data_IF_899829331731
#
_entry.id   IF_899829331731
#
_cell.length_a   1.000
_cell.length_b   1.000
_cell.length_c   1.000
_cell.angle_alpha   90.00
_cell.angle_beta   90.00
_cell.angle_gamma   90.00
#
_symmetry.space_group_name_H-M   'P 1'
#
loop_
_entity.id
_entity.type
_entity.pdbx_description
1 polymer ?
#
# COMPACT_ATOMS: atom_id res chain seq x y z
N UNK A 1 -18.56 58.21 29.92
CA UNK A 1 -18.99 56.59 30.25
C UNK A 1 -19.64 56.43 29.39
N UNK A 2 -20.37 57.31 28.54
CA UNK A 2 -21.55 57.08 27.35
C UNK A 2 -21.06 55.91 26.40
N UNK A 3 -19.63 56.26 25.64
CA UNK A 3 -19.01 55.66 24.79
C UNK A 3 -18.40 54.96 24.81
N UNK A 4 -17.70 54.29 25.99
CA UNK A 4 -17.72 53.00 26.20
C UNK A 4 -18.16 51.89 26.23
N UNK A 5 -19.99 52.65 26.66
CA UNK A 5 -20.80 51.78 27.20
C UNK A 5 -21.66 50.85 25.17
N UNK A 6 -21.23 52.04 24.17
CA UNK A 6 -21.90 52.11 22.97
C UNK A 6 -20.81 50.83 22.10
N UNK A 7 -19.88 50.69 22.94
CA UNK A 7 -18.21 50.01 21.69
C UNK A 7 -18.76 48.18 22.11
N UNK A 8 -19.18 48.18 23.49
CA UNK A 8 -19.03 46.70 24.20
C UNK A 8 -20.22 46.48 23.36
N UNK A 9 -21.58 46.89 23.11
CA UNK A 9 -22.86 46.66 22.37
C UNK A 9 -22.53 46.10 21.19
N UNK A 10 -21.65 47.16 20.51
CA UNK A 10 -21.28 46.26 18.98
C UNK A 10 -20.46 45.06 18.77
N UNK A 11 -19.45 44.81 19.72
CA UNK A 11 -19.18 43.97 19.83
C UNK A 11 -19.49 42.68 19.97
N UNK A 12 -20.74 43.01 20.81
CA UNK A 12 -21.23 42.01 21.18
C UNK A 12 -22.60 41.64 20.21
N UNK A 13 -22.95 42.49 19.60
CA UNK A 13 -23.91 41.89 18.44
C UNK A 13 -22.68 41.42 17.07
N UNK A 14 -21.59 41.71 16.92
CA UNK A 14 -20.60 40.89 16.05
C UNK A 14 -20.24 39.62 16.61
N UNK A 15 -20.25 39.27 17.61
CA UNK A 15 -20.46 37.74 18.45
C UNK A 15 -21.71 37.07 17.73
N UNK A 16 -22.65 37.70 17.83
CA UNK A 16 -23.37 36.47 17.36
C UNK A 16 -24.14 36.29 15.84
N UNK A 17 -22.89 37.30 15.44
CA UNK A 17 -22.96 36.69 13.49
C UNK A 17 -22.10 35.76 13.15
N UNK A 18 -21.85 34.54 14.11
CA UNK A 18 -21.39 33.42 13.69
C UNK A 18 -22.30 32.80 13.69
N UNK A 19 -23.07 33.01 12.15
CA UNK A 19 -23.98 31.91 11.84
C UNK A 19 -23.67 30.29 12.21
N UNK A 20 -24.82 29.85 12.89
CA UNK A 20 -24.60 28.38 13.12
C UNK A 20 -24.16 27.84 11.89
N UNK A 21 -22.92 27.36 12.15
CA UNK A 21 -22.21 26.60 11.32
C UNK A 21 -23.26 25.23 12.20
N UNK A 22 -23.83 24.53 10.81
CA UNK A 22 -24.43 23.23 11.28
C UNK A 22 -23.52 22.72 11.52
N UNK A 23 -23.57 22.08 12.63
CA UNK A 23 -23.23 20.36 13.20
C UNK A 23 -23.90 19.55 12.27
N UNK A 24 -23.72 19.49 11.09
CA UNK A 24 -23.94 18.09 10.14
C UNK A 24 -22.80 17.38 10.96
N UNK A 25 -22.66 16.76 12.18
CA UNK A 25 -21.61 15.67 11.67
C UNK A 25 -21.50 15.11 10.49
N UNK A 26 -20.81 15.31 9.48
CA UNK A 26 -21.05 14.31 8.29
C UNK A 26 -19.76 12.85 9.36
N UNK A 27 -20.60 12.01 9.58
CA UNK A 27 -20.47 11.39 10.57
C UNK A 27 -19.46 10.30 8.87
N UNK A 28 -18.73 10.42 9.25
CA UNK A 28 -17.28 9.79 8.40
C UNK A 28 -18.07 8.61 8.16
N UNK A 29 -18.06 7.72 7.23
CA UNK A 29 -18.63 6.40 7.00
C UNK A 29 -18.21 5.76 7.68
N UNK A 30 -18.13 4.03 8.03
CA UNK A 30 -17.69 3.09 8.19
C UNK A 30 -16.33 3.13 7.69
N UNK A 31 -15.30 2.29 8.10
CA UNK A 31 -13.87 1.89 6.91
C UNK A 31 -14.46 0.97 6.24
N UNK A 32 -15.08 0.00 6.74
CA UNK A 32 -15.94 -1.57 5.98
C UNK A 32 -17.02 -0.75 5.24
N UNK A 33 -17.58 0.64 4.92
CA UNK A 33 -18.10 1.03 3.80
C UNK A 33 -17.34 1.31 2.67
N UNK A 34 -16.81 0.25 1.88
CA UNK A 34 -16.02 1.06 0.68
C UNK A 34 -16.49 1.26 -0.58
N UNK A 35 -16.19 2.31 -1.22
CA UNK A 35 -16.44 2.94 -2.43
C UNK A 35 -16.32 1.75 -3.78
N UNK A 36 -17.29 1.95 -4.66
CA UNK A 36 -17.34 1.13 -5.55
C UNK A 36 -15.96 0.55 -6.07
N UNK A 37 -15.17 1.41 -6.62
CA UNK A 37 -13.85 1.03 -6.85
C UNK A 37 -12.78 -0.17 -6.00
N UNK A 38 -13.06 0.15 -4.89
CA UNK A 38 -12.35 -0.45 -3.57
C UNK A 38 -13.06 -1.84 -3.79
N UNK A 39 -14.54 -2.16 -3.58
CA UNK A 39 -15.32 -3.40 -4.03
C UNK A 39 -14.57 -3.93 -5.06
N UNK A 40 -14.23 -2.90 -6.13
CA UNK A 40 -14.08 -3.88 -7.67
C UNK A 40 -12.67 -4.61 -7.22
N UNK A 41 -11.97 -3.87 -6.52
CA UNK A 41 -10.40 -4.20 -6.44
C UNK A 41 -10.49 -5.55 -5.58
N UNK A 42 -10.87 -5.46 -4.04
CA UNK A 42 -11.48 -6.47 -3.66
C UNK A 42 -11.92 -7.99 -4.33
N UNK A 43 -12.76 -7.70 -4.94
CA UNK A 43 -13.53 -8.83 -5.41
C UNK A 43 -12.50 -9.26 -6.58
N UNK A 44 -11.93 -8.46 -7.52
CA UNK A 44 -10.69 -9.12 -8.39
C UNK A 44 -9.89 -9.95 -7.74
N UNK A 45 -8.93 -9.52 -6.43
CA UNK A 45 -8.48 -9.94 -5.65
C UNK A 45 -9.10 -11.32 -5.45
N UNK A 46 -9.91 -11.43 -4.09
CA UNK A 46 -10.80 -12.57 -4.12
C UNK A 46 -11.25 -13.62 -5.34
N UNK A 47 -11.43 -13.34 -5.91
CA UNK A 47 -11.76 -13.86 -7.87
C UNK A 47 -10.43 -14.87 -8.20
N UNK A 48 -9.12 -14.20 -7.73
CA UNK A 48 -7.99 -14.71 -9.03
C UNK A 48 -7.10 -15.82 -7.69
N UNK A 49 -7.68 -15.00 -6.18
CA UNK A 49 -6.98 -15.61 -4.52
C UNK A 49 -7.86 -17.14 -4.63
N UNK A 50 -9.20 -17.77 -4.69
CA UNK A 50 -10.25 -18.86 -4.88
C UNK A 50 -9.91 -19.62 -6.31
N UNK A 51 -9.46 -18.61 -7.39
CA UNK A 51 -9.20 -19.25 -9.02
C UNK A 51 -7.83 -19.84 -8.92
N UNK A 52 -6.81 -19.03 -8.77
CA UNK A 52 -5.49 -19.60 -8.69
C UNK A 52 -5.11 -20.30 -7.65
N UNK A 53 -4.92 -19.36 -6.58
CA UNK A 53 -4.31 -19.96 -5.79
C UNK A 53 -4.80 -20.85 -4.85
N UNK A 54 -6.28 -21.12 -4.25
CA UNK A 54 -6.48 -21.97 -3.45
C UNK A 54 -6.43 -23.44 -4.14
N UNK A 55 -6.50 -23.97 -5.45
CA UNK A 55 -6.21 -25.18 -5.33
C UNK A 55 -4.41 -25.71 -5.56
N UNK A 56 -3.94 -24.96 -5.10
CA UNK A 56 -2.52 -24.72 -4.91
C UNK A 56 -1.41 -24.79 -3.95
N UNK A 57 -2.72 -24.66 -2.99
CA UNK A 57 -2.01 -24.16 -1.05
C UNK A 57 -1.43 -25.13 -0.65
N UNK A 58 -2.35 -26.37 -0.30
CA UNK A 58 -1.74 -27.53 -0.08
C UNK A 58 -0.82 -28.16 -0.77
N UNK A 59 -0.78 -28.18 -1.45
CA UNK A 59 0.73 -28.63 -2.75
C UNK A 59 1.88 -27.89 -2.18
N UNK A 60 1.81 -26.65 -2.21
CA UNK A 60 2.86 -25.53 -2.10
C UNK A 60 3.72 -25.37 -0.89
N UNK A 61 2.59 -25.90 0.14
CA UNK A 61 3.03 -26.22 1.67
C UNK A 61 3.99 -27.38 2.17
N UNK A 62 3.14 -28.17 1.49
CA UNK A 62 3.67 -29.80 1.31
C UNK A 62 4.87 -29.97 1.05
N UNK A 63 5.32 -29.25 0.06
CA UNK A 63 6.69 -29.46 -0.89
C UNK A 63 7.78 -28.32 -0.77
N UNK A 64 7.29 -27.54 0.20
CA UNK A 64 7.67 -25.87 0.78
C UNK A 64 8.36 -25.21 -0.65
N UNK A 65 7.44 -25.40 -1.75
CA UNK A 65 7.89 -24.69 -3.26
C UNK A 65 6.49 -23.70 -3.67
N UNK A 66 6.94 -22.76 -3.97
CA UNK A 66 6.16 -22.17 -4.94
C UNK A 66 5.65 -22.78 -6.40
N UNK A 67 3.99 -22.84 -6.56
CA UNK A 67 4.05 -23.01 -8.24
C UNK A 67 4.98 -21.81 -8.91
N UNK A 68 5.92 -22.82 -9.70
CA UNK A 68 6.30 -21.58 -10.96
C UNK A 68 5.65 -20.75 -11.54
N UNK A 69 3.94 -20.98 -12.43
CA UNK A 69 3.81 -19.96 -12.76
C UNK A 69 3.02 -19.20 -11.78
N UNK A 70 2.83 -19.16 -10.27
CA UNK A 70 2.34 -18.46 -9.50
C UNK A 70 2.91 -16.63 -9.40
N UNK A 71 4.13 -16.88 -9.43
CA UNK A 71 4.96 -15.13 -9.75
C UNK A 71 4.83 -14.86 -11.05
N UNK A 72 4.66 -15.24 -12.26
CA UNK A 72 3.91 -14.81 -13.31
C UNK A 72 2.28 -14.61 -13.39
N UNK A 73 1.27 -15.67 -12.58
CA UNK A 73 0.59 -15.05 -12.84
C UNK A 73 -0.01 -13.85 -12.22
N UNK A 74 0.81 -13.84 -10.93
CA UNK A 74 0.43 -12.52 -9.87
C UNK A 74 0.74 -11.12 -10.84
N UNK A 75 2.11 -11.23 -11.30
CA UNK A 75 2.33 -9.70 -12.52
C UNK A 75 1.47 -9.83 -14.05
N UNK A 76 0.92 -10.74 -14.95
CA UNK A 76 0.05 -10.66 -15.44
C UNK A 76 -1.00 -10.14 -14.56
N UNK A 77 -1.67 -10.63 -13.79
CA UNK A 77 -3.19 -9.59 -13.54
C UNK A 77 -2.45 -8.58 -12.19
N UNK A 78 -1.73 -8.16 -12.51
CA UNK A 78 -1.29 -6.42 -11.90
C UNK A 78 -1.25 -6.42 -10.54
N UNK A 79 -0.86 -7.19 -9.62
CA UNK A 79 -1.27 -7.12 -8.63
C UNK A 79 0.87 -7.31 -7.77
N UNK A 80 1.51 -7.14 -8.94
CA UNK A 80 2.89 -6.77 -8.32
C UNK A 80 3.26 -5.47 -8.32
N UNK A 81 2.80 -4.33 -9.00
CA UNK A 81 2.87 -2.84 -9.64
C UNK A 81 1.28 -2.06 -9.30
N UNK A 82 1.41 -2.67 -7.78
CA UNK A 82 0.16 -1.63 -7.34
C UNK A 82 -0.07 -0.37 -7.72
N UNK A 83 0.84 0.54 -6.92
CA UNK A 83 1.15 1.94 -6.67
C UNK A 83 1.84 2.22 -7.69
N UNK A 84 2.82 1.70 -8.82
CA UNK A 84 3.58 1.86 -9.50
C UNK A 84 2.48 3.20 -10.31
N UNK A 85 2.98 3.82 -10.58
CA UNK A 85 2.25 5.03 -11.99
C UNK A 85 2.31 4.10 -13.39
N UNK A 86 1.10 4.52 -13.47
CA UNK A 86 0.94 4.00 -15.33
C UNK A 86 2.01 4.13 -16.13
N UNK A 87 2.97 5.19 -15.98
CA UNK A 87 3.66 5.81 -16.80
C UNK A 87 5.07 4.42 -17.06
N UNK A 88 5.24 3.72 -15.80
CA UNK A 88 6.07 2.70 -15.35
C UNK A 88 5.71 1.20 -15.85
N UNK A 89 4.07 1.25 -15.90
CA UNK A 89 3.13 -0.07 -16.34
C UNK A 89 3.09 -0.75 -14.99
N UNK A 90 2.90 0.41 -14.06
CA UNK A 90 1.66 -0.19 -13.16
C UNK A 90 0.53 0.11 -13.23
N UNK A 91 -0.17 -0.07 -11.99
CA UNK A 91 -1.38 0.05 -11.99
C UNK A 91 -2.12 1.07 -11.63
N UNK A 92 -1.33 2.32 -11.12
CA UNK A 92 -1.66 3.56 -9.87
C UNK A 92 -3.04 3.03 -8.91
N UNK A 93 -3.15 2.42 -8.68
CA UNK A 93 -3.70 2.38 -7.09
C UNK A 93 -3.30 2.82 -5.95
N UNK A 94 -4.47 3.54 -5.15
CA UNK A 94 -3.92 3.36 -3.76
C UNK A 94 -2.90 2.62 -2.88
N UNK A 95 -2.73 3.50 -1.92
CA UNK A 95 -2.26 2.36 -1.12
C UNK A 95 -3.64 1.76 -0.58
N UNK A 96 -4.60 2.39 0.34
CA UNK A 96 -5.35 1.39 0.38
C UNK A 96 -5.60 0.07 -0.66
N UNK A 97 -6.06 0.50 -1.48
CA UNK A 97 -6.72 -0.84 -2.38
C UNK A 97 -5.55 -1.61 -2.56
N UNK A 98 -4.12 -1.17 -2.35
CA UNK A 98 -3.15 -2.46 -2.15
C UNK A 98 -3.42 -3.33 -1.00
N UNK A 99 -3.36 -2.77 0.04
CA UNK A 99 -4.39 -3.45 1.43
C UNK A 99 -5.39 -4.25 1.28
N UNK A 100 -6.06 -3.91 0.26
CA UNK A 100 -7.64 -4.68 0.11
C UNK A 100 -7.25 -6.20 -0.58
N UNK A 101 -6.05 -5.53 -1.59
CA UNK A 101 -5.77 -6.93 -2.32
C UNK A 101 -4.68 -7.59 -1.68
N UNK A 102 -3.85 -7.53 -0.64
CA UNK A 102 -2.77 -7.98 -0.06
C UNK A 102 -3.84 -9.30 1.20
N UNK A 103 -5.01 -8.63 1.87
CA UNK A 103 -5.94 -8.71 2.33
C UNK A 103 -6.68 -10.13 1.75
N UNK A 104 -7.31 -10.14 0.54
CA UNK A 104 -7.91 -10.99 0.28
C UNK A 104 -7.05 -12.12 -0.49
N UNK A 105 -5.81 -11.61 -0.59
CA UNK A 105 -4.91 -13.13 -1.11
C UNK A 105 -4.72 -13.48 0.28
N UNK A 106 -4.58 -12.75 1.05
CA UNK A 106 -3.37 -13.97 2.38
C UNK A 106 -4.94 -14.33 3.15
N UNK A 107 -6.26 -14.22 2.97
CA UNK A 107 -7.23 -15.19 3.44
C UNK A 107 -7.42 -16.83 2.78
N UNK A 108 -6.67 -16.69 1.96
CA UNK A 108 -6.40 -17.51 1.41
C UNK A 108 -5.17 -18.33 1.54
N UNK A 109 -4.45 -18.05 0.90
CA UNK A 109 -2.74 -18.38 1.32
C UNK A 109 -2.15 -16.85 1.63
N UNK A 110 -1.47 -16.99 2.88
CA UNK A 110 -0.59 -16.13 3.67
C UNK A 110 0.96 -15.54 3.13
N UNK A 111 1.08 -16.91 2.42
CA UNK A 111 2.72 -17.35 1.87
C UNK A 111 2.83 -16.15 0.58
N UNK A 112 1.68 -16.31 -0.30
CA UNK A 112 1.28 -15.93 -1.45
C UNK A 112 0.69 -14.19 -1.11
N UNK A 113 0.07 -14.07 0.10
CA UNK A 113 -0.01 -12.46 0.71
C UNK A 113 1.14 -12.02 0.80
N UNK A 114 2.43 -12.08 1.76
CA UNK A 114 3.63 -11.99 1.86
C UNK A 114 4.37 -11.35 1.01
N UNK A 115 4.16 -12.56 -0.24
CA UNK A 115 5.14 -12.04 -1.41
C UNK A 115 4.00 -10.76 -2.13
N UNK A 116 3.18 -10.46 -2.43
CA UNK A 116 2.68 -9.60 -3.13
C UNK A 116 2.93 -8.33 -1.93
N UNK A 117 2.48 -8.34 -0.53
CA UNK A 117 3.31 -7.14 0.49
C UNK A 117 4.44 -6.57 0.17
N UNK A 118 5.49 -7.59 0.29
CA UNK A 118 6.60 -7.44 0.34
C UNK A 118 6.95 -6.55 -0.76
N UNK A 119 6.62 -6.81 -2.11
CA UNK A 119 7.12 -6.12 -3.71
C UNK A 119 6.30 -4.91 -3.72
N UNK A 120 5.05 -4.28 -2.84
CA UNK A 120 3.95 -3.55 -2.72
C UNK A 120 4.54 -2.77 -2.00
N UNK A 121 5.08 -2.91 -0.77
CA UNK A 121 4.88 -1.87 0.22
C UNK A 121 6.34 -1.45 0.99
N UNK A 122 6.96 -2.62 0.02
CA UNK A 122 8.61 -2.77 0.67
C UNK A 122 9.42 -1.88 -0.56
N UNK A 123 9.58 -3.05 -1.75
CA UNK A 123 10.29 -2.88 -2.69
C UNK A 123 10.23 -1.87 -3.65
N UNK A 124 8.65 -1.68 -3.64
CA UNK A 124 8.22 -0.49 -4.95
C UNK A 124 7.98 1.01 -3.89
N UNK A 125 7.46 0.68 -2.80
CA UNK A 125 7.67 1.83 -1.93
C UNK A 125 8.76 2.57 -2.00
N UNK A 126 10.11 1.25 -1.71
CA UNK A 126 11.24 2.37 -1.51
C UNK A 126 12.01 2.88 -2.47
N UNK A 127 11.66 2.21 -3.77
CA UNK A 127 12.19 2.68 -5.15
C UNK A 127 11.74 4.10 -5.74
N UNK A 128 10.11 4.00 -5.32
CA UNK A 128 9.02 5.23 -5.79
C UNK A 128 9.86 6.58 -4.88
N UNK A 129 9.81 6.25 -3.42
CA UNK A 129 10.23 7.13 -2.71
C UNK A 129 11.92 7.99 -2.61
N UNK A 130 12.46 6.50 -2.68
CA UNK A 130 13.61 7.08 -2.35
C UNK A 130 14.60 7.12 -3.57
N UNK A 131 14.25 6.38 -4.46
CA UNK A 131 15.19 6.06 -5.76
C UNK A 131 15.63 7.83 -6.50
N UNK A 132 16.66 7.75 -7.21
CA UNK A 132 16.81 8.82 -8.47
C UNK A 132 15.96 8.55 -10.07
N UNK A 133 15.37 9.79 -10.53
CA UNK A 133 15.18 9.52 -11.62
C UNK A 133 15.35 8.26 -12.10
N UNK A 134 17.21 8.50 -12.71
CA UNK A 134 17.39 7.50 -13.36
C UNK A 134 16.92 5.73 -12.69
N UNK A 135 17.04 5.35 -11.30
CA UNK A 135 16.77 4.51 -10.79
C UNK A 135 15.27 4.19 -11.07
N UNK A 136 14.35 4.93 -10.92
CA UNK A 136 12.75 5.23 -10.48
C UNK A 136 12.58 4.42 -12.17
N UNK A 137 13.27 4.93 -13.52
CA UNK A 137 12.74 4.60 -14.60
C UNK A 137 13.69 3.48 -15.10
N UNK A 138 14.20 3.02 -14.69
CA UNK A 138 15.31 1.92 -14.88
C UNK A 138 14.32 0.75 -13.73
N UNK A 139 14.00 0.80 -12.53
CA UNK A 139 13.60 -0.31 -11.88
C UNK A 139 12.01 -0.45 -11.90
N UNK A 140 11.28 0.88 -11.52
CA UNK A 140 10.17 0.30 -11.82
C UNK A 140 8.98 -0.41 -13.08
N UNK A 141 9.42 -0.15 -14.01
CA UNK A 141 8.98 -1.05 -15.07
C UNK A 141 9.13 -2.17 -14.64
N UNK A 142 10.54 -2.87 -14.47
CA UNK A 142 10.86 -4.20 -14.19
C UNK A 142 9.98 -4.75 -13.08
N UNK A 143 9.61 -3.96 -12.18
CA UNK A 143 9.22 -4.45 -11.02
C UNK A 143 7.45 -4.76 -10.95
N UNK A 144 6.79 -3.61 -11.87
CA UNK A 144 5.72 -3.60 -12.26
C UNK A 144 5.19 -5.31 -13.13
N UNK A 145 5.98 -5.55 -13.67
CA UNK A 145 6.03 -6.71 -15.08
C UNK A 145 6.58 -7.56 -14.88
N UNK A 146 7.74 -8.02 -14.52
CA UNK A 146 8.59 -9.25 -14.63
C UNK A 146 9.61 -9.88 -13.84
N UNK A 147 9.96 -8.70 -12.73
CA UNK A 147 10.90 -8.95 -11.84
C UNK A 147 10.54 -8.46 -10.12
N UNK A 148 10.56 -9.82 -9.62
CA UNK A 148 10.30 -9.71 -7.68
C UNK A 148 11.63 -9.30 -7.28
N UNK A 149 11.47 -8.64 -6.10
CA UNK A 149 12.58 -7.91 -5.35
C UNK A 149 12.64 -8.71 -4.15
N UNK A 150 13.59 -8.43 -3.56
CA UNK A 150 14.08 -8.86 -1.96
C UNK A 150 14.65 -7.96 -1.35
N UNK A 151 14.04 -7.86 -0.08
CA UNK A 151 14.56 -6.65 1.04
C UNK A 151 15.35 -7.50 2.13
N UNK A 152 16.76 -7.67 1.84
CA UNK A 152 17.76 -8.50 2.60
C UNK A 152 18.30 -7.25 3.64
N UNK A 153 18.04 -7.36 4.82
CA UNK A 153 18.29 -6.51 5.83
C UNK A 153 18.37 -7.24 6.84
N UNK A 154 17.81 -8.43 7.42
CA UNK A 154 18.33 -9.48 8.97
C UNK A 154 19.48 -10.45 8.30
N UNK A 155 20.37 -10.46 9.36
CA UNK A 155 21.50 -11.40 9.13
C UNK A 155 21.34 -12.11 10.63
N UNK A 156 22.16 -13.51 10.50
CA UNK A 156 22.40 -14.30 11.74
C UNK A 156 22.32 -13.49 13.37
N UNK A 157 22.87 -12.69 13.58
CA UNK A 157 23.41 -11.58 14.06
C UNK A 157 22.37 -10.24 14.33
N UNK A 158 22.09 -9.86 13.42
CA UNK A 158 21.08 -8.65 13.67
C UNK A 158 19.09 -8.60 12.94
N UNK A 159 18.72 -9.61 13.93
CA UNK A 159 17.14 -9.52 13.54
C UNK A 159 16.26 -8.41 14.33
N UNK A 160 16.08 -7.74 15.29
CA UNK A 160 15.55 -6.91 16.02
C UNK A 160 16.28 -5.49 16.23
N UNK A 161 17.43 -5.84 16.33
CA UNK A 161 18.62 -4.83 16.13
C UNK A 161 19.32 -4.99 15.03
N UNK A 162 18.32 -4.43 14.10
CA UNK A 162 18.73 -4.50 12.89
C UNK A 162 19.93 -3.72 12.36
N UNK A 163 20.24 -2.30 13.02
CA UNK A 163 21.33 -1.90 12.84
C UNK A 163 22.67 -2.22 13.28
N UNK A 164 22.99 -3.55 13.87
CA UNK A 164 23.75 -3.58 14.02
C UNK A 164 24.19 -4.77 12.94
N UNK A 165 23.77 -4.62 11.94
CA UNK A 165 24.08 -5.73 10.86
C UNK A 165 25.62 -5.61 10.39
N UNK A 166 26.21 -6.52 10.08
CA UNK A 166 27.74 -6.41 9.82
C UNK A 166 28.12 -6.69 8.02
N UNK A 167 26.87 -6.66 7.19
CA UNK A 167 27.34 -6.24 5.87
C UNK A 167 27.88 -5.34 5.47
N UNK A 168 29.79 -5.42 4.64
CA UNK A 168 30.31 -4.29 4.51
C UNK A 168 30.02 -3.49 2.84
N UNK A 169 29.99 -2.46 3.08
CA UNK A 169 30.00 -1.86 2.10
C UNK A 169 31.48 -1.02 2.15
N UNK A 170 31.98 -1.03 0.55
CA UNK A 170 33.35 -0.03 0.37
C UNK A 170 33.50 -0.17 -1.08
N UNK A 171 33.55 1.64 -1.10
CA UNK A 171 33.52 2.26 -2.34
C UNK A 171 34.42 1.90 -3.37
N UNK A 172 34.15 1.44 -4.63
CA UNK A 172 35.13 0.62 -5.46
C UNK A 172 36.08 2.08 -5.60
N UNK A 173 37.57 1.81 -5.81
CA UNK A 173 37.92 3.07 -6.73
C UNK A 173 37.46 3.50 -8.04
#
# INVERSE_FOLDING_TARGET
>A
MAACRAQVLKLARALNRVQSVRCCSTRSPALTALPEEDVMMRDMATKFAREKIQPLVIKMDEDEKFDPGMIKDLFENGFMGLEIPEEFGGAGTSFFQSLLVIEEISRVDPTVGILVDIQNTLINALISSLGTKAQREKYLPRLAQQTAGSFCLSEPESGSDAFAMKTPTQQQP
#
